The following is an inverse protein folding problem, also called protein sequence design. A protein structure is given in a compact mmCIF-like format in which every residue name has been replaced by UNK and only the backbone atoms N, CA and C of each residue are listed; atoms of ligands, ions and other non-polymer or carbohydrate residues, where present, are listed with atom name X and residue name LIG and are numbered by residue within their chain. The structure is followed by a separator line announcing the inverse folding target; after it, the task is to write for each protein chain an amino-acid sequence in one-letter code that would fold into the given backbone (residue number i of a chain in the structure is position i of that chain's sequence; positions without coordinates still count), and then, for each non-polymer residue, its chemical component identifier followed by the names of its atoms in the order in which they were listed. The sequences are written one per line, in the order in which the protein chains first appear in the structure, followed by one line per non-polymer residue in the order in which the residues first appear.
data_IF_961867911713
#
_entry.id   IF_961867911713
#
_cell.length_a   1.000
_cell.length_b   1.000
_cell.length_c   1.000
_cell.angle_alpha   90.00
_cell.angle_beta   90.00
_cell.angle_gamma   90.00
#
_symmetry.space_group_name_H-M   'P 1'
#
loop_
_entity.id
_entity.type
_entity.pdbx_description
1 polymer ?
#
# COMPACT_ATOMS: atom_id res chain seq x y z
N UNK A 1 -69.06 -16.93 27.78
CA UNK A 1 -68.30 -17.01 26.61
C UNK A 1 -67.27 -16.23 26.00
N UNK A 2 -65.40 -15.98 26.50
CA UNK A 2 -64.95 -14.98 26.44
C UNK A 2 -64.19 -15.10 25.20
N UNK A 3 -64.38 -14.41 24.34
CA UNK A 3 -63.22 -14.53 23.08
C UNK A 3 -61.96 -14.04 23.27
N UNK A 4 -60.41 -14.75 23.23
CA UNK A 4 -59.14 -14.57 23.25
C UNK A 4 -59.16 -13.98 21.54
N UNK A 5 -58.94 -12.45 21.62
CA UNK A 5 -58.03 -12.22 20.19
C UNK A 5 -56.47 -12.55 20.40
N UNK A 6 -55.94 -12.96 19.58
CA UNK A 6 -54.77 -13.32 19.21
C UNK A 6 -54.30 -11.99 17.88
N UNK A 7 -52.76 -11.06 18.52
CA UNK A 7 -52.69 -10.32 17.24
C UNK A 7 -51.39 -10.96 17.08
N UNK A 8 -50.99 -11.30 15.74
CA UNK A 8 -50.16 -11.59 15.36
C UNK A 8 -49.33 -10.61 14.99
N UNK A 9 -48.34 -10.26 15.47
CA UNK A 9 -47.09 -8.86 15.03
C UNK A 9 -45.98 -9.67 13.68
N UNK A 10 -46.17 -9.49 12.55
CA UNK A 10 -45.37 -10.15 11.93
C UNK A 10 -44.44 -8.53 11.61
N UNK A 11 -43.03 -9.48 12.65
CA UNK A 11 -41.57 -8.61 12.14
C UNK A 11 -41.26 -8.95 10.95
N UNK A 12 -41.65 -8.01 10.03
CA UNK A 12 -40.67 -7.59 8.94
C UNK A 12 -38.97 -8.10 9.18
N UNK A 13 -38.41 -8.72 9.31
CA UNK A 13 -37.23 -8.30 9.45
C UNK A 13 -36.56 -8.05 7.41
N UNK A 14 -36.14 -6.77 7.65
CA UNK A 14 -35.44 -6.53 6.42
C UNK A 14 -33.84 -6.67 6.96
N UNK A 15 -33.66 -7.57 5.68
CA UNK A 15 -32.32 -8.08 5.94
C UNK A 15 -31.14 -6.68 5.30
N UNK A 16 -30.88 -5.82 6.27
CA UNK A 16 -29.95 -4.60 5.67
C UNK A 16 -28.54 -5.77 5.37
N UNK A 17 -28.44 -5.85 4.13
CA UNK A 17 -27.20 -6.21 3.24
C UNK A 17 -26.44 -5.24 3.91
N UNK A 18 -25.71 -5.37 4.91
CA UNK A 18 -24.41 -3.85 5.47
C UNK A 18 -23.28 -4.46 4.95
N UNK A 19 -23.43 -2.99 3.48
CA UNK A 19 -22.67 -2.85 2.64
C UNK A 19 -21.79 -2.38 3.18
N UNK A 20 -20.43 -3.64 3.14
CA UNK A 20 -19.10 -3.11 3.83
C UNK A 20 -18.52 -1.42 3.02
N UNK A 21 -18.09 -0.98 3.51
CA UNK A 21 -17.06 0.42 3.19
C UNK A 21 -15.84 0.03 2.22
N UNK A 22 -16.35 -0.29 0.82
CA UNK A 22 -15.44 -1.33 0.31
C UNK A 22 -14.33 0.03 -0.38
N UNK A 23 -12.82 0.03 -0.94
CA UNK A 23 -11.96 0.25 -0.90
C UNK A 23 -12.14 1.23 -1.71
N UNK A 24 -11.43 2.17 -2.11
CA UNK A 24 -10.77 2.53 -3.56
C UNK A 24 -10.03 1.98 -4.43
N UNK A 25 -10.77 1.92 -5.86
CA UNK A 25 -10.09 1.07 -7.11
C UNK A 25 -10.38 1.94 -8.10
N UNK A 26 -9.83 0.91 -9.18
CA UNK A 26 -9.49 1.08 -10.08
C UNK A 26 -10.79 1.12 -11.27
N UNK A 27 -11.45 2.14 -11.99
CA UNK A 27 -12.36 2.53 -12.75
C UNK A 27 -12.04 2.85 -14.44
N UNK A 28 -13.23 2.25 -15.16
CA UNK A 28 -12.99 2.46 -16.49
C UNK A 28 -14.45 3.21 -16.71
N UNK A 29 -14.13 4.04 -18.17
CA UNK A 29 -14.85 4.98 -18.55
C UNK A 29 -15.16 4.40 -19.99
N UNK A 30 -16.25 4.19 -20.63
CA UNK A 30 -16.68 3.42 -21.78
C UNK A 30 -17.24 4.94 -22.55
N UNK A 31 -16.11 4.83 -24.11
CA UNK A 31 -16.47 5.95 -24.55
C UNK A 31 -16.54 5.29 -25.93
N UNK A 32 -17.95 6.49 -26.52
CA UNK A 32 -18.71 6.09 -27.72
C UNK A 32 -17.95 6.31 -29.20
N UNK A 33 -17.85 6.04 -30.37
CA UNK A 33 -17.70 6.45 -31.32
C UNK A 33 -18.29 7.98 -31.34
N UNK A 34 -17.22 8.78 -31.75
CA UNK A 34 -17.77 9.81 -32.53
C UNK A 34 -16.95 11.14 -33.14
N UNK A 35 -17.25 12.42 -33.81
CA UNK A 35 -16.32 12.98 -34.50
C UNK A 35 -15.60 14.43 -33.48
N UNK A 36 -15.55 14.32 -32.17
CA UNK A 36 -15.30 15.22 -31.23
C UNK A 36 -14.09 14.59 -31.06
N UNK A 37 -13.44 13.42 -31.26
CA UNK A 37 -12.21 13.36 -30.97
C UNK A 37 -11.95 11.28 -31.04
N UNK A 38 -11.13 10.54 -31.13
CA UNK A 38 -10.52 9.49 -31.64
C UNK A 38 -10.71 8.09 -30.49
N UNK A 39 -11.49 8.65 -29.47
CA UNK A 39 -11.71 8.09 -28.39
C UNK A 39 -12.92 6.79 -28.68
N UNK A 40 -12.63 5.76 -28.58
CA UNK A 40 -13.77 4.63 -28.50
C UNK A 40 -13.01 3.38 -27.78
N UNK A 41 -14.47 2.80 -27.13
CA UNK A 41 -13.56 1.61 -26.20
C UNK A 41 -13.34 1.89 -24.77
N UNK A 42 -13.19 1.05 -23.67
CA UNK A 42 -13.08 1.65 -22.65
C UNK A 42 -11.17 2.12 -22.19
N UNK A 43 -11.45 2.86 -21.39
CA UNK A 43 -10.64 4.19 -21.15
C UNK A 43 -10.27 4.07 -19.57
N UNK A 44 -9.05 4.08 -18.87
CA UNK A 44 -9.31 3.69 -17.47
C UNK A 44 -9.45 5.32 -17.04
N UNK A 45 -9.99 5.71 -16.00
CA UNK A 45 -10.45 7.21 -15.67
C UNK A 45 -9.07 7.81 -15.56
N UNK A 46 -8.02 7.87 -15.17
CA UNK A 46 -6.94 8.10 -14.78
C UNK A 46 -6.44 8.41 -16.13
N UNK A 47 -6.33 7.86 -16.99
CA UNK A 47 -6.00 8.53 -18.15
C UNK A 47 -6.78 9.67 -19.09
N UNK A 48 -8.20 9.76 -19.19
CA UNK A 48 -9.13 10.45 -19.31
C UNK A 48 -8.82 11.55 -18.69
N UNK A 49 -8.70 11.61 -17.18
CA UNK A 49 -8.14 13.02 -16.52
C UNK A 49 -7.52 13.68 -16.44
N UNK A 50 -6.46 12.90 -17.43
CA UNK A 50 -5.00 13.79 -18.04
C UNK A 50 -4.66 13.83 -19.37
N UNK A 51 -5.65 13.36 -19.88
CA UNK A 51 -5.13 13.30 -21.10
C UNK A 51 -5.49 14.38 -22.16
N UNK A 52 -6.50 15.41 -21.45
CA UNK A 52 -6.69 16.64 -22.07
C UNK A 52 -5.58 17.88 -21.99
N UNK A 53 -5.03 17.49 -20.75
CA UNK A 53 -3.85 18.43 -20.14
C UNK A 53 -2.61 18.78 -21.78
N UNK A 54 -1.66 19.62 -21.43
CA UNK A 54 -0.52 20.06 -22.39
C UNK A 54 0.56 19.44 -21.72
N UNK A 55 0.21 18.13 -20.92
CA UNK A 55 1.55 17.20 -20.28
C UNK A 55 2.19 16.40 -21.52
N UNK A 56 3.16 15.76 -20.84
CA UNK A 56 4.05 14.85 -21.90
C UNK A 56 2.86 13.56 -21.81
N UNK A 57 2.85 13.26 -23.61
CA UNK A 57 2.10 12.06 -23.65
C UNK A 57 2.50 10.58 -23.30
N UNK A 58 1.53 9.61 -23.18
CA UNK A 58 2.10 8.49 -22.46
C UNK A 58 2.69 7.75 -24.04
N UNK A 59 3.58 6.53 -23.69
CA UNK A 59 4.26 5.95 -24.43
C UNK A 59 3.37 4.73 -24.69
N UNK A 60 3.25 4.79 -26.49
CA UNK A 60 2.12 3.47 -26.71
C UNK A 60 2.97 1.93 -26.81
N UNK A 61 2.12 1.48 -26.43
CA UNK A 61 2.29 -0.12 -26.53
C UNK A 61 1.86 -0.89 -26.89
N UNK A 62 2.51 -2.17 -27.00
CA UNK A 62 2.00 -3.28 -27.89
C UNK A 62 0.86 -4.38 -26.92
N UNK A 63 1.11 -3.92 -25.28
CA UNK A 63 0.89 -4.73 -24.52
C UNK A 63 0.39 -4.34 -22.77
N UNK A 64 -0.18 -4.80 -21.96
CA UNK A 64 0.22 -4.19 -20.62
C UNK A 64 1.32 -4.12 -19.94
N UNK A 65 2.23 -6.13 -20.02
CA UNK A 65 3.02 -6.35 -19.82
C UNK A 65 4.32 -5.67 -20.10
N UNK A 66 4.07 -5.06 -21.62
CA UNK A 66 4.95 -4.16 -22.16
C UNK A 66 5.30 -2.62 -21.24
N UNK A 67 4.25 -2.53 -20.91
CA UNK A 67 4.03 -1.17 -20.12
C UNK A 67 5.01 -1.31 -18.46
N UNK A 68 4.33 -2.66 -17.91
CA UNK A 68 4.92 -2.89 -16.84
C UNK A 68 6.51 -3.09 -16.71
N UNK A 69 6.86 -3.54 -17.59
CA UNK A 69 8.22 -4.10 -17.59
C UNK A 69 8.94 -2.19 -18.35
N UNK A 70 8.29 -1.56 -18.67
CA UNK A 70 9.05 -0.43 -18.74
C UNK A 70 9.42 0.46 -18.25
N UNK A 71 7.70 0.73 -16.65
CA UNK A 71 8.04 0.91 -16.34
C UNK A 71 8.70 0.47 -14.77
N UNK A 72 9.21 -0.64 -14.82
CA UNK A 72 9.68 -1.49 -13.82
C UNK A 72 11.55 -1.01 -14.21
N UNK A 73 11.43 -1.12 -15.36
CA UNK A 73 13.95 -0.62 -15.80
C UNK A 73 13.68 0.41 -15.54
N UNK A 74 12.23 1.60 -15.99
CA UNK A 74 12.99 2.74 -15.17
C UNK A 74 12.65 3.15 -13.58
N UNK A 75 12.01 2.59 -12.59
CA UNK A 75 11.88 2.18 -11.30
C UNK A 75 13.30 1.84 -10.99
N UNK A 76 13.79 0.64 -10.98
CA UNK A 76 15.10 -0.24 -10.69
C UNK A 76 16.20 0.83 -11.03
N UNK A 77 16.30 1.64 -12.30
CA UNK A 77 17.21 2.80 -12.62
C UNK A 77 17.26 3.92 -11.76
N UNK A 78 16.12 4.22 -11.67
CA UNK A 78 16.06 5.69 -11.11
C UNK A 78 15.89 5.71 -9.57
N UNK A 79 14.81 4.65 -9.25
CA UNK A 79 13.93 5.14 -8.35
C UNK A 79 13.86 3.76 -7.08
N UNK A 80 15.04 2.93 -7.10
CA UNK A 80 15.21 1.93 -6.70
C UNK A 80 14.73 1.41 -5.37
N UNK A 81 14.78 2.37 -4.80
CA UNK A 81 14.05 2.14 -3.56
C UNK A 81 12.02 1.64 -3.37
N UNK A 82 11.36 1.90 -4.34
CA UNK A 82 10.20 1.03 -4.68
C UNK A 82 10.15 0.25 -5.29
N UNK A 83 11.36 -0.65 -5.80
CA UNK A 83 11.44 -1.28 -7.34
C UNK A 83 10.43 -2.85 -5.83
N UNK A 84 11.36 -3.25 -4.51
CA UNK A 84 10.68 -4.60 -4.40
C UNK A 84 9.49 -4.66 -4.05
N UNK A 85 8.45 -3.13 -3.93
CA UNK A 85 6.98 -3.21 -3.98
C UNK A 85 6.70 -3.31 -5.34
N UNK A 86 7.09 -2.53 -6.57
CA UNK A 86 6.46 -2.43 -7.41
C UNK A 86 6.83 -4.76 -7.73
N UNK A 87 7.99 -4.92 -7.63
CA UNK A 87 8.24 -6.40 -7.91
C UNK A 87 6.96 -7.03 -7.42
N UNK A 88 6.41 -6.99 -6.21
CA UNK A 88 5.87 -7.91 -5.47
C UNK A 88 4.62 -7.76 -6.15
N UNK A 89 4.07 -6.46 -6.36
CA UNK A 89 2.54 -6.27 -6.96
C UNK A 89 2.71 -6.80 -8.25
N UNK A 90 3.45 -6.42 -9.42
CA UNK A 90 3.85 -6.71 -10.57
C UNK A 90 3.95 -8.28 -11.07
N UNK A 91 4.27 -9.02 -9.94
CA UNK A 91 4.69 -10.34 -10.04
C UNK A 91 3.18 -11.19 -9.55
N UNK A 92 2.24 -10.77 -8.92
CA UNK A 92 0.96 -11.01 -8.24
C UNK A 92 -0.09 -10.75 -8.71
N UNK A 93 -0.28 -10.11 -10.60
CA UNK A 93 -1.42 -9.77 -11.09
C UNK A 93 -1.68 -11.13 -11.23
N UNK A 94 -3.30 -11.36 -11.26
CA UNK A 94 -3.77 -12.70 -11.38
C UNK A 94 -3.46 -13.60 -10.66
N UNK A 95 -2.55 -13.71 -9.32
CA UNK A 95 -2.40 -14.43 -8.86
C UNK A 95 -3.67 -14.72 -7.59
N UNK A 96 -4.05 -16.14 -7.34
CA UNK A 96 -4.77 -16.63 -6.72
C UNK A 96 -3.78 -17.41 -5.67
N UNK A 97 -2.91 -17.67 -5.46
CA UNK A 97 -1.76 -18.27 -4.35
C UNK A 97 -2.23 -17.44 -2.87
N UNK A 98 -3.21 -18.38 -2.25
CA UNK A 98 -3.23 -17.66 -0.83
C UNK A 98 -1.96 -17.29 -0.11
N UNK A 99 -1.34 -18.18 -0.11
CA UNK A 99 0.24 -17.65 0.42
C UNK A 99 0.95 -15.84 -0.22
N UNK A 100 0.49 -15.63 -1.34
CA UNK A 100 1.17 -14.76 -1.96
C UNK A 100 0.47 -12.93 -0.94
N UNK A 101 1.17 -12.26 -0.95
CA UNK A 101 0.86 -10.43 -0.38
C UNK A 101 -0.03 -9.93 -1.31
N UNK A 102 -0.13 -9.81 -2.76
CA UNK A 102 -0.97 -9.61 -3.42
C UNK A 102 -2.24 -10.80 -3.94
N UNK A 103 -3.63 -10.85 -3.45
CA UNK A 103 -4.65 -11.82 -4.37
C UNK A 103 -5.85 -11.19 -5.23
N UNK A 104 -6.26 -11.80 -6.55
CA UNK A 104 -6.61 -11.20 -7.28
C UNK A 104 -8.11 -12.05 -7.55
N UNK A 105 -9.11 -12.20 -6.99
CA UNK A 105 -10.43 -12.90 -7.15
C UNK A 105 -11.18 -12.19 -8.71
N UNK A 106 -11.70 -13.04 -9.14
CA UNK A 106 -12.77 -12.58 -10.48
C UNK A 106 -13.69 -12.32 -9.68
N UNK A 107 -15.03 -11.72 -10.07
CA UNK A 107 -16.03 -11.63 -9.49
C UNK A 107 -16.86 -11.95 -10.60
N UNK A 108 -17.80 -12.42 -10.06
CA UNK A 108 -19.10 -12.91 -11.47
C UNK A 108 -20.01 -11.68 -11.60
N UNK A 109 -20.25 -10.71 -10.56
CA UNK A 109 -21.03 -9.48 -10.69
C UNK A 109 -20.23 -8.18 -10.48
N UNK A 110 -21.12 -7.42 -10.64
CA UNK A 110 -21.40 -6.15 -10.73
C UNK A 110 -20.23 -5.33 -9.63
N UNK A 111 -18.98 -4.83 -9.90
CA UNK A 111 -18.52 -4.36 -8.76
C UNK A 111 -19.19 -2.64 -8.29
N UNK A 112 -20.15 -2.53 -6.93
CA UNK A 112 -21.08 -1.67 -6.56
C UNK A 112 -20.26 -0.47 -6.51
N UNK A 113 -20.28 0.85 -7.31
CA UNK A 113 -19.34 1.82 -7.63
C UNK A 113 -19.06 2.61 -6.36
N UNK A 114 -18.22 2.54 -5.70
CA UNK A 114 -17.85 3.39 -4.22
C UNK A 114 -17.47 5.05 -5.02
N UNK A 115 -18.28 6.20 -4.40
CA UNK A 115 -17.90 7.26 -4.30
C UNK A 115 -16.40 7.87 -4.15
N UNK A 116 -15.45 7.67 -4.45
CA UNK A 116 -14.72 7.98 -4.39
C UNK A 116 -14.04 9.53 -5.40
N UNK A 117 -15.32 9.83 -6.15
CA UNK A 117 -15.25 11.13 -6.84
C UNK A 117 -16.52 11.80 -6.32
N UNK A 118 -16.05 12.73 -5.27
CA UNK A 118 -16.55 13.92 -4.85
C UNK A 118 -15.98 15.14 -5.69
N UNK A 119 -15.03 14.99 -6.96
CA UNK A 119 -14.77 16.05 -7.83
C UNK A 119 -16.02 15.86 -8.92
N UNK A 120 -15.71 17.09 -9.71
CA UNK A 120 -16.73 17.13 -10.47
C UNK A 120 -16.08 16.68 -11.54
N UNK A 121 -15.49 15.72 -11.68
CA UNK A 121 -14.95 14.42 -13.29
C UNK A 121 -15.89 14.74 -14.24
N UNK A 122 -17.17 14.52 -14.22
CA UNK A 122 -17.94 15.22 -15.22
C UNK A 122 -17.38 16.50 -16.22
N UNK A 123 -16.59 17.54 -15.87
CA UNK A 123 -16.19 18.56 -16.58
C UNK A 123 -15.30 18.03 -16.84
N UNK A 124 -14.16 17.06 -17.01
CA UNK A 124 -13.49 16.52 -17.16
C UNK A 124 -12.99 16.06 -18.16
N UNK A 125 -13.91 14.88 -18.41
CA UNK A 125 -14.20 13.85 -19.39
C UNK A 125 -14.68 14.59 -21.16
N UNK A 126 -14.30 13.61 -22.06
CA UNK A 126 -14.66 14.18 -23.49
C UNK A 126 -16.23 14.00 -23.63
N UNK A 127 -16.70 14.28 -24.56
CA UNK A 127 -17.85 14.27 -24.32
C UNK A 127 -18.72 12.90 -25.43
N UNK A 128 -18.10 12.40 -25.74
CA UNK A 128 -18.26 11.03 -26.28
C UNK A 128 -18.12 10.01 -25.40
N UNK A 129 -17.33 10.07 -23.86
CA UNK A 129 -16.93 9.36 -22.73
C UNK A 129 -18.46 9.68 -22.06
N UNK A 130 -19.18 10.76 -21.91
CA UNK A 130 -20.26 11.01 -20.97
C UNK A 130 -21.87 10.47 -21.75
N UNK A 131 -22.61 10.21 -20.95
CA UNK A 131 -23.97 9.77 -21.18
C UNK A 131 -25.19 10.98 -22.10
N UNK A 132 -26.17 11.18 -22.72
CA UNK A 132 -26.46 11.86 -22.82
C UNK A 132 -26.86 12.69 -22.04
N UNK A 133 -27.10 12.86 -20.82
CA UNK A 133 -27.81 13.96 -20.11
C UNK A 133 -26.37 14.50 -19.42
N UNK A 134 -24.86 13.92 -19.71
CA UNK A 134 -24.05 14.54 -19.41
C UNK A 134 -23.42 13.38 -17.98
N UNK A 135 -23.90 12.55 -17.52
CA UNK A 135 -23.41 11.65 -16.84
C UNK A 135 -22.30 10.79 -17.41
N UNK A 136 -21.91 10.43 -16.55
CA UNK A 136 -20.32 9.78 -16.17
C UNK A 136 -21.12 8.20 -16.12
N UNK A 137 -20.49 6.86 -17.00
CA UNK A 137 -21.02 5.63 -16.83
C UNK A 137 -19.69 5.16 -16.47
N UNK A 138 -19.35 5.42 -15.40
CA UNK A 138 -18.41 4.75 -14.44
C UNK A 138 -18.65 2.96 -14.24
N UNK A 139 -17.60 2.19 -14.98
CA UNK A 139 -17.60 0.64 -14.57
C UNK A 139 -15.92 0.45 -13.52
N UNK A 140 -16.80 0.32 -12.35
CA UNK A 140 -15.97 -0.37 -11.06
C UNK A 140 -15.15 -1.29 -11.72
N UNK A 141 -13.79 -1.53 -12.24
CA UNK A 141 -13.50 -2.86 -12.63
C UNK A 141 -12.66 -3.73 -11.93
N UNK A 142 -11.61 -3.12 -10.83
CA UNK A 142 -11.46 -3.47 -9.88
C UNK A 142 -11.66 -2.65 -8.26
N UNK A 143 -11.46 -3.32 -7.42
CA UNK A 143 -11.41 -2.90 -5.97
C UNK A 143 -10.38 -3.53 -4.85
N UNK A 144 -9.98 -2.60 -4.24
CA UNK A 144 -8.41 -2.91 -3.54
C UNK A 144 -9.32 -3.28 -2.14
N UNK A 145 -9.23 -4.31 -1.24
CA UNK A 145 -9.84 -4.66 0.11
C UNK A 145 -8.93 -3.91 0.66
N UNK A 146 -9.50 -3.50 1.69
CA UNK A 146 -8.21 -2.49 2.74
C UNK A 146 -7.58 -4.11 4.07
N UNK A 147 -6.33 -3.93 4.13
CA UNK A 147 -6.13 -4.57 5.15
C UNK A 147 -6.89 -4.76 6.31
N UNK A 148 -7.46 -4.06 6.79
CA UNK A 148 -8.45 -3.67 8.23
C UNK A 148 -9.70 -5.10 8.00
N UNK A 149 -10.26 -5.15 6.84
CA UNK A 149 -11.39 -6.31 6.16
C UNK A 149 -10.82 -7.29 6.09
N UNK A 150 -9.83 -7.96 5.16
CA UNK A 150 -9.02 -9.00 4.85
C UNK A 150 -8.29 -9.51 6.40
N UNK A 151 -8.41 -9.04 7.17
CA UNK A 151 -7.69 -9.36 8.39
C UNK A 151 -6.32 -9.51 8.74
N UNK A 152 -5.76 -8.23 8.13
CA UNK A 152 -4.26 -8.16 7.95
C UNK A 152 -3.31 -8.58 6.67
N UNK A 153 -2.75 -9.29 6.26
CA UNK A 153 -1.94 -9.92 4.86
C UNK A 153 -2.88 -10.98 4.52
N UNK A 154 -2.80 -11.14 3.42
CA UNK A 154 -3.11 -10.54 2.01
C UNK A 154 -3.76 -9.53 1.90
N UNK A 155 -3.11 -8.33 1.08
CA UNK A 155 -4.36 -7.35 0.19
C UNK A 155 -5.39 -8.37 -0.68
N UNK A 156 -6.17 -8.23 -1.04
CA UNK A 156 -7.24 -8.73 -2.05
C UNK A 156 -7.91 -7.80 -2.95
N UNK A 157 -7.45 -7.90 -4.79
CA UNK A 157 -8.03 -7.51 -5.74
C UNK A 157 -9.28 -8.29 -6.11
N UNK A 158 -10.62 -7.60 -6.12
CA UNK A 158 -11.46 -7.86 -6.79
C UNK A 158 -11.65 -7.65 -7.66
N UNK A 159 -11.88 -8.21 -9.45
CA UNK A 159 -11.37 -7.56 -10.29
C UNK A 159 -12.91 -8.49 -11.11
N UNK A 160 -13.59 -7.48 -12.19
CA UNK A 160 -14.24 -8.04 -13.35
C UNK A 160 -13.63 -8.56 -14.28
N UNK A 161 -13.55 -9.78 -14.54
CA UNK A 161 -12.30 -10.14 -15.91
C UNK A 161 -12.95 -9.86 -17.54
N UNK A 162 -14.58 -9.53 -17.58
CA UNK A 162 -14.68 -9.54 -18.87
C UNK A 162 -14.17 -8.11 -19.10
N UNK A 163 -14.17 -6.83 -18.34
CA UNK A 163 -14.06 -5.56 -18.25
C UNK A 163 -12.84 -5.68 -18.76
N UNK A 164 -11.76 -6.08 -17.93
CA UNK A 164 -9.90 -6.64 -18.09
C UNK A 164 -9.85 -7.29 -19.40
N UNK A 165 -10.56 -8.25 -19.56
CA UNK A 165 -10.13 -8.77 -20.86
C UNK A 165 -10.28 -7.64 -22.53
N UNK A 166 -11.54 -7.26 -22.63
CA UNK A 166 -11.98 -5.85 -23.00
C UNK A 166 -11.30 -4.67 -23.09
N UNK A 167 -10.55 -4.20 -21.86
CA UNK A 167 -9.82 -3.48 -22.10
C UNK A 167 -7.69 -4.03 -22.34
N UNK A 168 -7.82 -4.84 -22.14
CA UNK A 168 -6.37 -5.82 -22.32
C UNK A 168 -6.43 -6.24 -24.28
N UNK A 169 -7.42 -6.14 -24.59
CA UNK A 169 -7.81 -6.66 -26.04
C UNK A 169 -7.46 -5.54 -27.05
N UNK A 170 -8.54 -4.29 -26.40
CA UNK A 170 -8.69 -2.93 -27.15
C UNK A 170 -7.57 -1.96 -27.06
N UNK A 171 -7.00 -1.93 -25.72
CA UNK A 171 -6.34 -0.82 -24.89
C UNK A 171 -5.55 -1.51 -24.02
N UNK A 172 -4.68 -1.92 -24.75
CA UNK A 172 -3.34 -2.16 -23.52
C UNK A 172 -2.80 -1.26 -22.52
N UNK A 173 -2.34 -0.61 -22.96
CA UNK A 173 -1.86 0.91 -22.28
C UNK A 173 -2.91 1.15 -20.86
N UNK A 174 -4.28 1.04 -20.85
CA UNK A 174 -5.35 2.02 -20.07
C UNK A 174 -5.57 0.25 -18.71
N UNK A 175 -5.11 -0.85 -19.44
CA UNK A 175 -5.13 -1.78 -18.37
C UNK A 175 -3.64 -1.77 -17.65
N UNK A 176 -2.55 -1.38 -18.39
CA UNK A 176 -1.32 -0.60 -17.53
C UNK A 176 -1.65 0.78 -16.42
N UNK A 177 -2.86 1.60 -17.06
CA UNK A 177 -2.63 2.45 -16.19
C UNK A 177 -3.50 2.39 -14.94
N UNK A 178 -4.65 1.09 -15.05
CA UNK A 178 -5.57 0.57 -13.97
C UNK A 178 -4.35 -0.52 -13.17
N UNK A 179 -3.81 -0.77 -13.71
CA UNK A 179 -3.30 -1.67 -12.56
C UNK A 179 -1.75 -1.27 -12.01
N UNK A 180 -0.84 0.20 -12.38
CA UNK A 180 -0.30 0.94 -11.66
C UNK A 180 -0.98 2.05 -10.83
N UNK A 181 -2.35 2.35 -11.12
CA UNK A 181 -3.13 2.87 -10.18
C UNK A 181 -3.08 1.85 -8.83
N UNK A 182 -3.50 0.85 -8.95
CA UNK A 182 -4.00 -0.05 -7.96
C UNK A 182 -2.75 -0.03 -6.81
N UNK A 183 -1.41 -0.58 -7.61
CA UNK A 183 -0.12 -0.39 -7.19
C UNK A 183 0.30 0.92 -6.30
N UNK A 184 -0.19 2.35 -6.85
CA UNK A 184 -0.08 3.55 -6.30
C UNK A 184 -0.47 3.51 -5.06
N UNK A 185 -1.25 3.07 -4.29
CA UNK A 185 -2.44 2.70 -3.20
C UNK A 185 -1.35 2.42 -1.89
N UNK A 186 -0.75 1.57 -2.79
CA UNK A 186 0.69 1.40 -1.41
C UNK A 186 1.85 2.17 -1.45
N UNK A 187 1.82 3.29 -2.03
CA UNK A 187 2.50 4.43 -1.87
C UNK A 187 2.18 5.75 -1.47
N UNK A 188 0.56 5.79 -1.36
CA UNK A 188 -0.16 7.06 -1.31
C UNK A 188 -1.48 7.16 -1.30
N UNK A 189 -1.94 7.59 -0.15
CA UNK A 189 -3.91 7.51 0.04
C UNK A 189 -4.15 8.68 -0.87
N UNK A 190 -3.73 9.46 -1.47
CA UNK A 190 -4.34 10.39 -2.39
C UNK A 190 -4.12 10.11 -3.42
N UNK A 191 -6.01 10.09 -3.92
CA UNK A 191 -6.35 9.82 -4.97
C UNK A 191 -5.61 10.28 -6.18
N UNK A 192 -5.89 12.01 -6.38
CA UNK A 192 -5.39 12.63 -6.94
C UNK A 192 -3.78 12.90 -7.39
N UNK A 193 -3.03 12.53 -6.37
CA UNK A 193 -1.72 12.48 -6.53
C UNK A 193 -1.60 10.96 -7.23
N UNK A 194 -1.97 9.69 -7.09
CA UNK A 194 -1.90 8.49 -7.55
C UNK A 194 -1.98 8.76 -8.90
N UNK A 195 -3.28 9.45 -9.31
CA UNK A 195 -3.50 9.80 -10.89
C UNK A 195 -2.66 10.75 -11.31
N UNK A 196 -1.67 11.53 -10.87
CA UNK A 196 -0.75 12.40 -11.56
C UNK A 196 0.41 11.73 -11.72
N UNK A 197 0.58 11.02 -10.59
CA UNK A 197 1.89 10.04 -10.76
C UNK A 197 1.84 9.01 -11.35
N UNK A 198 0.81 8.02 -11.61
CA UNK A 198 0.61 7.02 -12.90
C UNK A 198 0.59 7.71 -13.96
N UNK A 199 0.10 9.00 -14.30
CA UNK A 199 0.48 9.46 -15.94
C UNK A 199 1.56 9.89 -16.23
N UNK A 200 2.23 10.45 -15.17
CA UNK A 200 3.99 10.56 -15.18
C UNK A 200 5.05 9.01 -15.59
N UNK A 201 4.57 8.12 -14.98
CA UNK A 201 4.87 7.33 -14.58
C UNK A 201 5.06 6.22 -16.25
N UNK A 202 3.81 6.76 -16.69
CA UNK A 202 3.82 6.19 -18.25
C UNK A 202 4.25 7.18 -19.38
N UNK A 203 4.80 8.19 -18.88
CA UNK A 203 4.75 9.40 -20.00
C UNK A 203 6.58 9.10 -20.86
N UNK A 204 6.94 9.75 -21.80
CA UNK A 204 7.90 9.88 -22.32
C UNK A 204 9.18 10.43 -21.24
N UNK A 205 8.76 11.48 -20.85
CA UNK A 205 9.25 12.49 -19.63
C UNK A 205 9.78 11.33 -18.87
N UNK A 206 9.18 10.39 -18.00
CA UNK A 206 9.18 9.65 -16.88
C UNK A 206 10.90 8.59 -17.61
N UNK A 207 10.95 8.34 -18.50
CA UNK A 207 12.04 7.41 -19.78
C UNK A 207 13.01 8.30 -19.65
N UNK A 208 13.11 9.77 -19.90
CA UNK A 208 14.28 10.48 -20.50
C UNK A 208 14.35 11.17 -19.34
N UNK A 209 13.99 11.44 -18.33
CA UNK A 209 14.36 12.16 -17.13
C UNK A 209 15.84 11.63 -16.34
N UNK A 210 16.96 11.98 -15.43
CA UNK A 210 17.40 11.51 -15.17
C UNK A 210 17.01 11.27 -13.47
N UNK A 211 17.70 10.08 -13.20
CA UNK A 211 16.64 9.73 -11.90
C UNK A 211 17.14 11.27 -10.60
N UNK A 212 17.60 11.75 -10.22
CA UNK A 212 17.50 13.49 -9.58
C UNK A 212 16.21 13.81 -10.02
N UNK A 213 15.92 14.18 -11.23
CA UNK A 213 14.56 14.95 -12.06
C UNK A 213 13.72 14.01 -11.60
N UNK A 214 13.60 12.68 -11.83
CA UNK A 214 12.47 11.84 -11.52
C UNK A 214 12.21 12.55 -9.74
N UNK A 215 13.00 12.08 -8.74
CA UNK A 215 13.12 12.19 -7.82
C UNK A 215 12.22 13.65 -6.98
N UNK A 216 12.58 14.75 -8.17
CA UNK A 216 12.41 16.21 -7.68
C UNK A 216 10.70 16.28 -8.36
N UNK A 217 10.49 15.63 -9.60
CA UNK A 217 9.11 15.67 -9.53
C UNK A 217 8.45 14.84 -9.22
N UNK A 218 8.84 13.31 -8.82
CA UNK A 218 7.70 12.73 -7.84
C UNK A 218 7.45 13.32 -6.33
N UNK A 219 8.51 14.13 -6.03
CA UNK A 219 8.30 15.22 -4.63
C UNK A 219 7.65 16.58 -4.75
N UNK A 220 7.44 16.53 -5.95
CA UNK A 220 6.46 17.89 -6.61
C UNK A 220 4.97 17.73 -6.37
N UNK A 221 5.06 16.00 -6.77
CA UNK A 221 3.55 16.01 -6.81
C UNK A 221 2.98 15.35 -5.45
N UNK A 222 4.62 15.46 -4.40
CA UNK A 222 3.56 15.11 -2.84
C UNK A 222 4.13 13.66 -2.81
N UNK A 223 5.11 13.00 -3.60
CA UNK A 223 4.90 11.61 -3.28
C UNK A 223 6.55 11.85 -2.51
N UNK A 224 7.24 11.90 -0.98
CA UNK A 224 8.45 11.60 -1.32
C UNK A 224 8.91 10.53 -0.95
N UNK A 225 9.86 9.71 -2.02
CA UNK A 225 9.87 8.40 -2.06
C UNK A 225 10.79 8.13 -0.84
N UNK A 226 11.69 9.82 0.40
CA UNK A 226 12.28 9.54 1.32
C UNK A 226 10.89 9.12 2.48
N UNK A 227 9.69 9.69 2.63
CA UNK A 227 8.99 9.15 3.66
C UNK A 227 8.54 7.87 3.71
N UNK A 228 8.69 6.91 2.76
CA UNK A 228 8.05 5.93 3.01
C UNK A 228 9.10 4.81 3.87
N UNK A 229 8.77 4.09 4.82
CA UNK A 229 8.82 3.16 5.98
C UNK A 229 10.26 2.44 5.30
N UNK A 230 11.40 2.72 6.05
CA UNK A 230 12.18 1.46 5.13
C UNK A 230 11.91 0.16 6.46
N UNK A 231 11.76 -1.04 5.32
CA UNK A 231 11.34 -2.18 5.81
C UNK A 231 12.30 -3.41 5.91
N UNK A 232 12.53 -3.91 7.45
CA UNK A 232 13.24 -5.30 7.73
C UNK A 232 12.87 -6.44 7.92
N UNK A 233 13.22 -7.14 6.98
CA UNK A 233 12.67 -8.78 6.86
C UNK A 233 14.13 -9.37 7.23
N UNK A 234 14.07 -10.53 8.10
CA UNK A 234 14.98 -11.60 7.96
C UNK A 234 15.09 -12.53 6.67
N UNK A 235 14.26 -12.24 5.79
CA UNK A 235 14.21 -13.17 5.24
C UNK A 235 14.92 -12.79 3.40
N UNK A 236 15.47 -11.72 4.20
CA UNK A 236 15.83 -10.82 2.91
C UNK A 236 14.81 -10.05 1.71
N UNK A 237 13.85 -9.69 2.02
CA UNK A 237 12.79 -9.46 0.98
C UNK A 237 12.54 -8.18 1.42
N UNK A 238 12.76 -6.95 2.58
CA UNK A 238 12.91 -6.12 2.99
C UNK A 238 14.24 -4.71 2.49
N UNK A 239 14.24 -3.83 2.69
CA UNK A 239 14.94 -2.81 2.52
C UNK A 239 16.82 -3.25 3.40
N UNK A 240 16.09 -4.24 4.27
CA UNK A 240 17.59 -4.45 5.39
C UNK A 240 17.21 -6.22 5.73
N UNK A 241 18.43 -6.94 5.73
CA UNK A 241 18.29 -8.27 7.17
C UNK A 241 18.04 -8.22 7.83
N UNK A 242 18.52 -7.14 8.54
CA UNK A 242 18.84 -6.76 9.98
C UNK A 242 18.38 -4.91 10.40
N UNK A 243 18.13 -5.59 11.86
CA UNK A 243 17.15 -4.25 12.32
C UNK A 243 18.52 -3.47 12.77
N UNK A 244 19.82 -3.62 13.13
CA UNK A 244 21.31 -2.85 13.45
C UNK A 244 21.32 -1.89 12.26
N UNK A 245 21.27 -2.69 10.90
CA UNK A 245 21.42 -1.93 10.42
C UNK A 245 20.37 -0.82 9.42
N UNK A 246 19.50 -1.55 9.44
CA UNK A 246 18.43 -0.54 9.35
C UNK A 246 18.15 1.04 10.02
N UNK A 247 18.77 0.27 11.48
CA UNK A 247 18.80 1.42 12.06
C UNK A 247 19.96 2.40 12.36
N UNK A 248 20.89 1.88 11.81
CA UNK A 248 22.35 2.63 11.75
C UNK A 248 21.95 3.68 10.16
N UNK A 249 21.49 3.03 8.85
CA UNK A 249 21.40 3.66 8.14
C UNK A 249 20.00 4.78 7.85
N UNK A 250 19.14 4.45 8.79
CA UNK A 250 17.80 5.03 8.41
C UNK A 250 17.87 6.47 9.69
N UNK A 251 18.03 7.69 8.32
CA UNK A 251 17.92 9.05 8.75
C UNK A 251 16.72 9.00 10.27
N UNK A 252 17.47 10.71 11.35
CA UNK A 252 16.09 10.81 12.23
C UNK A 252 15.13 11.09 11.97
N UNK A 253 14.48 10.54 12.44
CA UNK A 253 12.81 11.19 12.65
C UNK A 253 12.03 10.04 11.23
N UNK A 254 12.45 8.54 11.17
CA UNK A 254 11.60 8.41 9.92
C UNK A 254 11.24 6.91 10.65
N UNK A 255 10.46 5.80 10.00
CA UNK A 255 9.87 5.24 10.37
C UNK A 255 10.72 3.83 9.66
N UNK A 256 10.48 2.48 10.25
CA UNK A 256 11.41 1.18 10.24
C UNK A 256 10.06 0.59 10.46
N UNK A 257 9.47 -0.23 9.76
CA UNK A 257 8.48 -1.57 9.35
C UNK A 257 9.27 -2.66 9.47
N UNK A 258 8.97 -3.28 10.79
CA UNK A 258 9.96 -4.60 11.02
C UNK A 258 8.76 -5.73 10.33
N UNK A 259 9.18 -6.66 9.46
CA UNK A 259 8.17 -7.71 9.82
C UNK A 259 8.47 -8.89 10.55
N UNK A 260 7.40 -10.22 10.58
CA UNK A 260 7.80 -11.30 11.31
C UNK A 260 8.91 -11.83 11.45
N UNK A 261 9.65 -12.17 12.14
CA UNK A 261 11.04 -12.66 12.71
C UNK A 261 11.54 -12.35 14.15
N UNK A 262 12.46 -12.74 14.38
CA UNK A 262 13.30 -12.25 15.58
C UNK A 262 14.85 -11.69 15.37
N UNK A 263 14.59 -10.58 15.94
CA UNK A 263 15.95 -10.10 15.56
C UNK A 263 16.84 -9.28 16.62
N UNK A 264 18.10 -8.61 16.46
CA UNK A 264 18.48 -8.25 17.34
C UNK A 264 19.24 -6.96 17.54
N UNK A 265 19.22 -6.29 18.12
CA UNK A 265 19.60 -4.91 18.49
C UNK A 265 20.69 -5.09 19.48
N UNK A 266 21.36 -6.13 19.96
CA UNK A 266 22.52 -6.08 21.05
C UNK A 266 23.90 -5.83 20.34
N UNK A 267 24.02 -4.59 21.28
CA UNK A 267 25.47 -3.35 20.50
C UNK A 267 24.68 -2.71 20.67
N UNK A 268 23.95 -2.41 19.70
CA UNK A 268 23.38 -1.44 19.05
C UNK A 268 23.05 -0.18 19.72
N UNK A 269 23.06 1.33 19.87
CA UNK A 269 22.60 2.24 20.74
C UNK A 269 21.55 3.08 19.61
N UNK A 270 20.49 2.95 19.92
CA UNK A 270 19.09 4.09 19.57
C UNK A 270 19.72 5.47 20.44
N UNK A 271 20.38 6.25 18.98
CA UNK A 271 20.54 7.71 19.55
C UNK A 271 20.08 8.80 18.92
N UNK A 272 18.98 8.66 17.80
CA UNK A 272 18.30 9.87 17.13
C UNK A 272 16.92 9.42 16.95
N UNK A 273 15.76 10.26 16.81
CA UNK A 273 14.21 10.03 17.01
C UNK A 273 14.11 8.97 15.68
N UNK A 274 13.63 7.62 16.29
CA UNK A 274 13.28 6.92 15.02
C UNK A 274 11.96 6.50 15.60
N UNK A 275 11.17 5.80 14.69
CA UNK A 275 9.92 4.72 15.12
C UNK A 275 10.14 3.49 14.80
N UNK A 276 10.24 2.21 15.44
CA UNK A 276 10.26 0.89 14.94
C UNK A 276 8.62 0.57 15.09
N UNK A 277 7.90 -0.11 14.23
CA UNK A 277 6.92 -0.60 14.28
C UNK A 277 7.06 -1.83 13.49
N UNK A 278 5.78 -2.97 13.94
CA UNK A 278 6.04 -4.23 13.65
C UNK A 278 5.12 -3.98 12.42
N UNK A 279 4.89 -4.82 11.57
CA UNK A 279 4.14 -5.19 10.16
C UNK A 279 3.60 -7.14 10.96
N UNK A 280 2.25 -6.74 11.47
CA UNK A 280 1.86 -8.09 11.48
C UNK A 280 1.16 -8.14 12.87
N UNK A 281 1.02 -9.27 14.05
CA UNK A 281 1.02 -9.55 14.87
C UNK A 281 2.34 -9.42 15.91
N UNK A 282 2.09 -8.30 17.04
CA UNK A 282 2.81 -8.02 18.04
C UNK A 282 4.19 -9.34 18.63
N UNK A 283 3.34 -10.32 18.83
CA UNK A 283 4.06 -11.67 19.32
C UNK A 283 4.85 -12.19 17.55
N UNK A 284 4.82 -12.02 17.35
CA UNK A 284 5.78 -12.84 16.09
C UNK A 284 6.58 -11.86 15.37
N UNK A 285 6.92 -10.71 16.39
CA UNK A 285 8.04 -9.71 15.80
C UNK A 285 8.51 -8.99 17.05
N UNK A 286 9.67 -10.22 17.21
CA UNK A 286 10.86 -9.94 18.38
C UNK A 286 11.82 -9.17 18.27
N UNK A 287 12.02 -8.17 18.92
CA UNK A 287 13.61 -7.56 19.26
C UNK A 287 13.86 -7.90 20.55
N UNK A 288 15.20 -9.20 20.44
CA UNK A 288 15.92 -9.67 21.51
C UNK A 288 16.90 -9.70 21.94
N UNK A 289 17.09 -9.15 23.52
CA UNK A 289 18.15 -8.71 24.03
C UNK A 289 19.02 -10.43 24.25
N UNK A 290 20.50 -9.99 24.61
CA UNK A 290 21.15 -11.86 25.32
C UNK A 290 21.71 -11.48 26.38
N UNK A 291 21.77 -12.76 26.97
CA UNK A 291 22.43 -13.00 28.28
C UNK A 291 22.88 -11.41 28.86
N UNK A 292 24.07 -10.69 28.16
CA UNK A 292 24.78 -9.76 27.98
C UNK A 292 24.25 -8.11 27.77
N UNK A 293 23.72 -8.05 26.57
CA UNK A 293 23.26 -7.11 26.50
C UNK A 293 21.61 -6.79 26.45
N UNK A 294 21.19 -5.54 26.76
CA UNK A 294 19.49 -5.41 26.93
C UNK A 294 19.20 -5.73 25.14
N UNK A 295 17.86 -5.78 24.88
CA UNK A 295 17.20 -5.78 23.91
C UNK A 295 17.52 -4.21 23.05
N UNK A 296 17.03 -3.67 23.72
CA UNK A 296 16.98 -2.21 23.32
C UNK A 296 18.01 -1.00 24.16
N UNK A 297 18.85 -0.19 23.66
CA UNK A 297 19.50 0.70 24.30
C UNK A 297 19.30 1.71 23.58
N UNK A 298 19.09 2.93 24.75
CA UNK A 298 18.30 4.20 24.46
C UNK A 298 19.96 5.27 24.64
N UNK A 299 20.28 6.24 23.96
CA UNK A 299 20.81 7.29 24.13
C UNK A 299 20.55 8.81 23.37
N UNK A 300 19.45 9.22 23.58
CA UNK A 300 18.94 10.15 22.57
C UNK A 300 19.05 11.63 23.31
N UNK A 301 19.22 12.68 22.13
CA UNK A 301 19.10 13.82 22.62
C UNK A 301 18.26 13.81 23.38
N UNK A 302 18.09 15.46 24.29
CA UNK A 302 16.80 15.73 25.04
C UNK A 302 15.86 16.23 24.33
N UNK A 303 14.62 15.77 24.64
CA UNK A 303 13.64 15.82 23.45
C UNK A 303 13.46 14.95 22.11
N UNK A 304 14.29 14.22 21.84
CA UNK A 304 14.31 13.15 21.21
C UNK A 304 13.50 12.32 21.44
N UNK A 305 12.12 11.96 20.91
CA UNK A 305 11.44 10.40 21.16
C UNK A 305 12.06 9.49 20.26
N UNK A 306 11.56 8.09 20.49
CA UNK A 306 11.80 7.05 19.99
C UNK A 306 10.74 6.15 20.61
N UNK A 307 9.39 5.75 19.40
CA UNK A 307 8.38 5.33 19.28
C UNK A 307 8.80 3.56 18.67
N UNK A 308 8.24 2.99 19.77
CA UNK A 308 7.88 1.82 19.63
C UNK A 308 6.46 1.34 19.46
N UNK A 309 5.83 0.27 18.63
CA UNK A 309 4.72 0.24 17.86
C UNK A 309 4.34 -1.23 17.13
N UNK A 310 3.86 -1.90 17.97
CA UNK A 310 3.17 -3.41 17.12
C UNK A 310 4.13 -4.05 17.13
N UNK A 311 5.08 -4.45 18.51
CA UNK A 311 6.36 -5.44 18.61
C UNK A 311 6.93 -6.05 19.38
N UNK A 312 7.29 -7.18 19.90
CA UNK A 312 7.46 -8.23 21.71
C UNK A 312 9.10 -7.33 21.60
N UNK A 313 9.38 -6.69 22.66
CA UNK A 313 10.92 -6.91 22.79
C UNK A 313 11.13 -7.48 24.51
N UNK A 314 11.90 -8.57 24.14
CA UNK A 314 12.43 -9.52 25.00
C UNK A 314 13.68 -9.59 25.41
N UNK A 315 13.98 -10.57 26.88
CA UNK A 315 15.56 -10.84 26.22
C UNK A 315 15.44 -11.92 26.97
N UNK A 316 16.39 -12.77 26.70
CA UNK A 316 17.00 -13.92 27.23
C UNK A 316 17.15 -14.39 28.38
N UNK A 317 16.34 -15.09 29.29
CA UNK A 317 17.05 -15.46 30.69
C UNK A 317 18.23 -16.09 31.22
N UNK A 318 19.31 -15.56 32.13
CA UNK A 318 20.59 -16.03 32.39
C UNK A 318 20.15 -17.25 33.56
N UNK A 319 19.70 -17.46 34.36
CA UNK A 319 19.43 -18.22 35.42
C UNK A 319 20.94 -18.69 35.93
N UNK A 320 21.90 -18.44 35.41
CA UNK A 320 22.99 -18.68 35.73
C UNK A 320 24.20 -17.96 36.17
N UNK A 321 23.48 -16.64 35.92
CA UNK A 321 24.58 -15.38 36.64
C UNK A 321 23.23 -13.95 37.37
N UNK A 322 23.46 -13.77 38.25
CA UNK A 322 23.60 -12.66 38.64
C UNK A 322 23.85 -11.22 37.53
N UNK A 323 23.16 -11.23 36.50
CA UNK A 323 24.32 -10.13 35.41
C UNK A 323 23.63 -8.67 36.33
N UNK A 324 24.38 -7.81 36.12
CA UNK A 324 24.55 -6.30 35.93
C UNK A 324 23.44 -5.64 36.19
N UNK A 325 22.97 -6.20 34.71
CA UNK A 325 21.92 -5.80 34.40
C UNK A 325 20.77 -6.11 34.06
N UNK A 326 20.17 -6.42 34.48
CA UNK A 326 18.67 -7.31 34.47
C UNK A 326 17.10 -6.76 33.37
N UNK A 327 17.47 -5.90 32.48
CA UNK A 327 16.12 -4.72 31.77
C UNK A 327 16.81 -5.24 30.62
N UNK A 328 15.25 -5.65 30.01
CA UNK A 328 15.23 -5.64 28.78
C UNK A 328 15.45 -4.39 27.62
N UNK A 329 15.12 -3.23 28.54
CA UNK A 329 15.31 -1.85 27.67
C UNK A 329 15.86 -0.85 28.84
N UNK A 330 17.17 -0.67 28.65
CA UNK A 330 17.80 0.48 28.92
C UNK A 330 17.44 2.01 28.39
N UNK A 331 17.24 2.77 29.64
CA UNK A 331 17.12 4.84 28.82
C UNK A 331 18.35 5.37 29.28
N UNK A 332 19.29 5.73 28.96
CA UNK A 332 20.23 6.71 29.69
C UNK A 332 19.65 7.91 29.43
N UNK A 333 19.27 8.18 28.31
CA UNK A 333 19.09 9.87 27.89
C UNK A 333 18.42 9.81 26.78
N UNK A 334 17.01 10.48 26.63
CA UNK A 334 16.35 10.86 25.47
C UNK A 334 14.61 10.41 25.81
N UNK A 335 13.67 10.08 25.39
CA UNK A 335 12.40 9.56 25.63
C UNK A 335 12.56 8.25 24.71
N UNK A 336 11.85 7.38 24.87
CA UNK A 336 11.08 6.16 24.60
C UNK A 336 9.26 5.89 24.80
N UNK A 337 8.68 5.93 24.02
CA UNK A 337 7.21 5.62 24.02
C UNK A 337 7.09 4.01 23.14
N UNK A 338 5.94 3.61 23.99
CA UNK A 338 6.01 2.13 23.45
C UNK A 338 4.28 2.13 23.68
N UNK A 339 3.65 1.86 22.40
CA UNK A 339 2.05 1.38 21.86
C UNK A 339 2.11 0.03 21.18
N UNK A 340 1.42 -0.61 21.99
CA UNK A 340 0.69 -1.87 21.66
C UNK A 340 1.99 -2.88 21.83
N UNK A 341 2.86 -2.84 22.39
CA UNK A 341 4.24 -3.42 22.66
C UNK A 341 4.25 -4.44 23.72
N UNK A 342 4.31 -5.87 23.73
CA UNK A 342 4.71 -7.00 24.46
C UNK A 342 6.20 -6.15 25.26
N UNK A 343 6.24 -6.24 26.47
CA UNK A 343 7.01 -6.77 26.91
C UNK A 343 7.24 -7.36 27.93
N UNK A 344 8.51 -8.73 28.01
CA UNK A 344 8.92 -9.67 28.69
C UNK A 344 10.46 -10.22 28.49
N UNK A 345 10.20 -11.98 29.46
CA UNK A 345 11.21 -12.59 29.36
C UNK A 345 10.56 -13.82 28.66
N UNK A 346 11.65 -14.56 27.79
CA UNK A 346 11.60 -16.09 27.19
C UNK A 346 12.85 -16.94 28.62
N UNK A 347 11.83 -17.48 29.31
CA UNK A 347 11.83 -18.57 29.98
C UNK A 347 12.25 -20.06 29.08
N UNK A 348 13.86 -20.19 28.81
CA UNK A 348 14.25 -20.96 28.20
C UNK A 348 14.23 -22.53 29.04
N UNK A 349 13.11 -23.48 28.91
CA UNK A 349 13.16 -24.81 29.34
C UNK A 349 13.93 -25.55 29.34
#
# INVERSE_FOLDING_TARGET
MKAFIFFSFFLSLQVYGGGLIIGSGGDLVQCKPGAQNQLFGLYSLDYLVFQSSTGPQPLEVSSWEQSLFMIRTEIARKIPQILSDFDSFSQDVFNRELNRPHIWEPTDFDLVEIKDEDLPIAVKLPANCRGSSGEVQLIQAVIRQNREFSGGEPIVYKYMPEAFEKVKNQNPLQLSFLLVHEWLWSLSDNVDRNRRINWYLHSQEFREDSPERVQEKLRSLGLNLSERPRVVDSSGKGDFVSLQQAVQETPPGRMIMIRKGKYSLSGTVLNKPITLRGEGDAHDIVIEGSSTHPAVEIRAEKGEDILFENLTIQREANRERESVVDASILVYSGRATFRDCVLGWEDKK
#
